data_IF_578577228483
#
_entry.id   IF_578577228483
#
_cell.length_a   1.000
_cell.length_b   1.000
_cell.length_c   1.000
_cell.angle_alpha   90.00
_cell.angle_beta   90.00
_cell.angle_gamma   90.00
#
_symmetry.space_group_name_H-M   'P 1'
#
loop_
_entity.id
_entity.type
_entity.pdbx_description
1 polymer ?
#
# COMPACT_ATOMS: atom_id res chain seq x y z
N UNK A 1 5.70 -21.89 -5.12
CA UNK A 1 6.08 -22.43 -3.88
C UNK A 1 4.41 -21.74 -3.48
N UNK A 2 3.87 -22.81 -2.70
CA UNK A 2 2.79 -22.76 -1.49
C UNK A 2 3.26 -22.31 -0.10
N UNK A 3 2.51 -20.62 0.05
CA UNK A 3 2.88 -20.50 1.50
C UNK A 3 2.36 -21.34 2.26
N UNK A 4 3.04 -21.85 3.74
CA UNK A 4 2.30 -22.50 4.35
C UNK A 4 0.95 -21.63 5.30
N UNK A 5 -0.22 -22.19 5.48
CA UNK A 5 -1.17 -21.48 6.36
C UNK A 5 -0.95 -20.68 7.36
N UNK A 6 0.19 -21.30 8.47
CA UNK A 6 0.98 -20.91 9.76
C UNK A 6 1.57 -19.60 9.30
N UNK A 7 2.07 -20.01 7.87
CA UNK A 7 2.70 -18.35 7.79
C UNK A 7 2.40 -17.34 7.13
N UNK A 8 0.92 -17.85 6.61
CA UNK A 8 -0.07 -16.49 6.03
C UNK A 8 -0.73 -15.76 7.54
N UNK A 9 -0.96 -16.59 8.35
CA UNK A 9 -0.99 -15.85 9.30
C UNK A 9 -0.13 -15.51 10.22
N UNK A 10 0.63 -15.95 10.55
CA UNK A 10 1.69 -15.14 11.10
C UNK A 10 2.53 -13.98 10.07
N UNK A 11 2.36 -13.58 9.03
CA UNK A 11 2.80 -12.73 8.18
C UNK A 11 1.66 -11.53 8.60
N UNK A 12 0.24 -12.21 8.49
CA UNK A 12 -0.94 -10.88 9.02
C UNK A 12 -0.78 -10.10 10.49
N UNK A 13 -0.08 -11.19 11.54
CA UNK A 13 0.28 -10.50 13.12
C UNK A 13 0.84 -9.79 12.49
N UNK A 14 2.62 -9.84 12.22
CA UNK A 14 3.42 -9.01 12.18
C UNK A 14 2.97 -7.61 10.92
N UNK A 15 1.83 -8.04 10.03
CA UNK A 15 1.30 -6.81 9.49
C UNK A 15 0.61 -5.66 10.18
N UNK A 16 0.36 -6.58 11.02
CA UNK A 16 -1.05 -5.91 11.74
C UNK A 16 -0.33 -4.82 12.60
N UNK A 17 0.94 -5.80 13.62
CA UNK A 17 1.51 -5.38 14.18
C UNK A 17 1.84 -3.79 13.90
N UNK A 18 3.09 -4.02 12.62
CA UNK A 18 3.88 -2.85 12.05
C UNK A 18 2.69 -1.61 11.92
N UNK A 19 1.47 -1.99 11.46
CA UNK A 19 0.54 -1.03 10.76
C UNK A 19 0.26 -0.55 12.00
N UNK A 20 0.06 -0.91 13.08
CA UNK A 20 -0.73 -0.15 14.81
C UNK A 20 0.95 1.01 14.92
N UNK A 21 1.80 0.14 14.94
CA UNK A 21 2.94 1.16 15.22
C UNK A 21 2.79 2.39 14.69
N UNK A 22 3.11 2.04 13.48
CA UNK A 22 3.28 3.28 12.53
C UNK A 22 2.33 4.14 12.68
N UNK A 23 0.74 4.01 12.86
CA UNK A 23 -0.11 4.60 12.95
C UNK A 23 -0.39 5.52 13.94
N UNK A 24 0.30 4.67 15.37
CA UNK A 24 0.09 5.39 16.82
C UNK A 24 1.16 6.76 16.85
N UNK A 25 2.28 6.26 16.02
CA UNK A 25 3.53 7.13 16.27
C UNK A 25 3.02 8.23 15.27
N UNK A 26 2.67 8.10 14.48
CA UNK A 26 1.77 9.09 13.32
C UNK A 26 0.60 10.19 13.87
N UNK A 27 -0.14 9.67 14.78
CA UNK A 27 -1.13 10.27 16.04
C UNK A 27 -0.85 10.63 16.57
N UNK A 28 0.24 10.66 17.75
CA UNK A 28 0.97 11.27 18.82
C UNK A 28 1.69 12.50 18.01
N UNK A 29 2.23 12.17 16.83
CA UNK A 29 3.03 13.37 16.02
C UNK A 29 1.67 14.40 16.11
N UNK A 30 0.92 13.99 14.97
CA UNK A 30 0.01 14.87 14.82
C UNK A 30 -0.93 15.34 15.50
N UNK A 31 -1.76 14.65 16.68
CA UNK A 31 -2.34 15.37 17.60
C UNK A 31 -1.21 16.21 18.43
N UNK A 32 0.13 15.73 18.35
CA UNK A 32 0.85 16.87 19.01
C UNK A 32 1.40 18.36 18.33
N UNK A 33 1.28 18.67 17.25
CA UNK A 33 2.02 19.37 15.98
C UNK A 33 0.80 19.67 15.11
N UNK A 34 0.18 19.47 14.50
CA UNK A 34 -0.89 19.19 13.46
C UNK A 34 -2.53 18.89 14.21
N UNK A 35 -3.28 19.31 15.43
CA UNK A 35 -4.71 18.98 16.28
C UNK A 35 -5.34 19.36 15.47
N UNK A 36 -5.57 20.13 14.59
CA UNK A 36 -6.36 20.87 13.48
C UNK A 36 -6.44 19.84 12.49
N UNK A 37 -5.59 18.97 12.26
CA UNK A 37 -6.03 18.07 10.74
C UNK A 37 -6.86 16.72 11.02
N UNK A 38 -8.01 16.91 11.27
CA UNK A 38 -8.96 15.93 11.98
C UNK A 38 -9.61 15.06 11.12
N UNK A 39 -9.26 15.28 9.67
CA UNK A 39 -9.30 14.12 8.79
C UNK A 39 -7.81 13.14 8.41
N UNK A 40 -6.76 13.77 8.49
CA UNK A 40 -5.82 13.04 9.15
C UNK A 40 -6.17 12.31 9.87
N UNK A 41 -6.09 12.83 11.01
CA UNK A 41 -6.43 11.79 12.83
C UNK A 41 -7.63 10.57 12.56
N UNK A 42 -8.87 11.24 11.86
CA UNK A 42 -9.47 9.92 11.89
C UNK A 42 -8.79 8.98 11.11
N UNK A 43 -8.06 9.07 10.09
CA UNK A 43 -7.45 7.94 8.66
C UNK A 43 -6.65 7.25 9.97
N UNK A 44 -5.90 7.77 10.80
CA UNK A 44 -5.37 7.31 11.61
C UNK A 44 -5.63 5.90 12.65
N UNK A 45 -7.16 6.74 13.08
CA UNK A 45 -7.60 6.12 13.41
C UNK A 45 -8.61 4.68 13.16
N UNK A 46 -8.69 4.96 11.66
CA UNK A 46 -9.12 3.93 10.51
C UNK A 46 -7.84 2.88 10.52
N UNK A 47 -6.76 3.09 10.40
CA UNK A 47 -5.19 2.04 10.39
C UNK A 47 -5.21 1.34 11.89
N UNK A 48 -5.44 1.91 12.62
CA UNK A 48 -5.12 1.26 14.01
C UNK A 48 -6.61 0.28 14.11
N UNK A 49 -7.49 0.38 13.72
CA UNK A 49 -8.67 -0.56 13.49
C UNK A 49 -8.68 -1.21 12.56
N UNK A 50 -7.32 -1.30 11.70
CA UNK A 50 -7.68 -2.34 10.54
C UNK A 50 -7.18 -3.32 10.93
N UNK A 51 -7.91 -4.55 10.30
CA UNK A 51 -7.72 -5.44 10.90
C UNK A 51 -8.21 -6.28 12.06
N UNK A 52 -8.65 -5.60 13.25
CA UNK A 52 -8.72 -5.36 14.78
C UNK A 52 -9.50 -7.02 14.90
N UNK A 53 -10.59 -7.40 13.87
CA UNK A 53 -11.40 -8.57 13.78
C UNK A 53 -11.40 -9.20 13.18
N UNK A 54 -10.73 -10.77 13.27
CA UNK A 54 -10.89 -11.86 12.65
C UNK A 54 -12.18 -12.82 12.73
N UNK A 55 -12.78 -13.02 11.33
CA UNK A 55 -14.03 -13.68 11.49
C UNK A 55 -13.90 -15.13 10.61
N UNK A 56 -13.84 -16.16 11.23
CA UNK A 56 -14.21 -17.96 10.25
C UNK A 56 -15.30 -17.43 10.14
N UNK A 57 -15.07 -18.02 8.33
CA UNK A 57 -16.55 -18.67 8.53
C UNK A 57 -16.98 -20.31 7.79
N UNK A 58 -18.07 -20.79 7.82
CA UNK A 58 -18.23 -22.39 7.76
C UNK A 58 -17.48 -22.88 6.51
N UNK A 59 -16.74 -22.01 5.08
CA UNK A 59 -16.35 -22.76 4.11
C UNK A 59 -14.94 -22.25 4.36
N UNK A 60 -14.28 -21.88 5.79
CA UNK A 60 -12.91 -22.00 6.12
C UNK A 60 -12.30 -20.46 5.57
N UNK A 61 -13.06 -19.43 4.97
CA UNK A 61 -12.40 -18.52 4.72
C UNK A 61 -12.71 -17.43 6.15
N UNK A 62 -11.34 -16.61 5.99
CA UNK A 62 -11.44 -15.79 6.88
C UNK A 62 -11.68 -14.59 6.97
N UNK A 63 -12.08 -13.65 7.13
CA UNK A 63 -12.65 -12.40 6.54
C UNK A 63 -12.52 -11.12 8.03
N UNK A 64 -12.25 -10.06 7.36
CA UNK A 64 -11.97 -8.45 7.95
C UNK A 64 -11.97 -7.21 7.22
N UNK A 65 -12.80 -6.27 8.51
CA UNK A 65 -11.65 -5.16 7.91
C UNK A 65 -11.03 -4.21 7.31
N UNK A 66 -10.67 -3.40 6.23
CA UNK A 66 -9.67 -3.22 6.05
C UNK A 66 -9.32 -1.43 5.81
N UNK A 67 -8.29 -0.97 6.22
CA UNK A 67 -8.43 0.67 6.43
C UNK A 67 -8.16 1.61 4.99
N UNK A 68 -7.38 1.06 4.22
CA UNK A 68 -7.05 1.53 2.76
C UNK A 68 -6.29 2.58 2.93
N UNK A 69 -5.44 2.53 4.38
CA UNK A 69 -4.84 3.38 4.32
C UNK A 69 -3.14 3.11 3.99
N UNK A 70 -2.17 4.07 3.24
CA UNK A 70 -0.78 3.79 2.29
C UNK A 70 -0.13 3.26 3.77
N UNK A 71 0.09 3.51 4.76
CA UNK A 71 1.03 2.52 5.61
C UNK A 71 0.53 1.80 6.42
N UNK A 72 -0.56 1.32 5.98
CA UNK A 72 -0.49 -0.35 6.20
C UNK A 72 -0.21 -0.85 5.87
N UNK A 73 0.56 -1.72 6.25
CA UNK A 73 1.17 -3.33 5.19
C UNK A 73 0.68 -4.44 5.29
N UNK A 74 -0.67 -4.41 5.54
CA UNK A 74 -1.64 -5.13 5.78
C UNK A 74 -2.50 -5.25 4.23
N UNK A 75 -3.36 -3.75 4.13
CA UNK A 75 -3.47 -3.00 3.02
C UNK A 75 -2.73 -2.34 1.57
N UNK A 76 -0.91 -2.27 2.18
CA UNK A 76 -0.25 -2.61 1.14
C UNK A 76 -0.01 -3.46 0.27
N UNK A 77 0.23 -4.60 1.15
CA UNK A 77 0.16 -5.76 0.44
C UNK A 77 -0.88 -6.58 -0.14
N UNK A 78 -2.61 -6.06 0.12
CA UNK A 78 -3.81 -6.18 -0.47
C UNK A 78 -3.61 -5.58 -1.68
N UNK A 79 -2.88 -4.15 -2.06
CA UNK A 79 -3.03 -3.35 -2.98
C UNK A 79 -2.00 -4.14 -4.28
N UNK A 80 -0.96 -4.75 -3.23
CA UNK A 80 0.14 -5.33 -4.14
C UNK A 80 -0.20 -6.19 -5.05
N UNK A 81 -1.10 -7.45 -4.27
CA UNK A 81 -1.73 -8.49 -5.15
C UNK A 81 -2.54 -8.21 -5.76
N UNK A 82 -3.70 -7.43 -5.70
CA UNK A 82 -4.64 -7.05 -6.74
C UNK A 82 -3.84 -6.54 -7.78
N UNK A 83 -2.81 -5.65 -7.72
CA UNK A 83 -2.44 -5.00 -8.74
C UNK A 83 -1.52 -6.17 -9.51
N UNK A 84 -0.78 -6.88 -8.65
CA UNK A 84 -0.12 -8.24 -9.42
C UNK A 84 -1.22 -8.41 -10.45
N UNK A 85 -2.76 -9.41 -9.54
CA UNK A 85 -3.01 -10.18 -10.50
C UNK A 85 -3.85 -9.41 -11.56
N UNK A 86 -3.60 -8.04 -11.36
CA UNK A 86 -4.94 -7.16 -12.58
C UNK A 86 -3.45 -7.02 -13.56
N UNK A 87 -2.87 -7.05 -13.72
CA UNK A 87 -1.64 -6.60 -14.57
C UNK A 87 0.18 -7.47 -14.72
N UNK A 88 0.29 -8.64 -13.55
CA UNK A 88 1.53 -8.33 -13.78
C UNK A 88 1.33 -9.87 -15.41
N UNK A 89 0.71 -10.76 -15.41
CA UNK A 89 0.63 -11.43 -16.43
C UNK A 89 0.46 -11.13 -17.65
N UNK A 90 -0.03 -10.15 -18.00
CA UNK A 90 -0.14 -9.75 -19.44
C UNK A 90 1.28 -8.89 -19.83
N UNK A 91 2.45 -8.35 -18.62
CA UNK A 91 3.49 -8.07 -18.42
C UNK A 91 4.37 -9.45 -18.78
N UNK A 92 4.31 -10.02 -18.25
CA UNK A 92 5.11 -11.48 -17.82
C UNK A 92 4.94 -12.40 -19.39
N UNK A 93 4.57 -12.28 -19.96
CA UNK A 93 3.98 -12.91 -21.33
C UNK A 93 4.39 -12.35 -22.70
N UNK A 94 5.56 -10.83 -22.52
CA UNK A 94 6.27 -10.43 -23.28
C UNK A 94 7.43 -10.78 -23.26
N UNK A 95 8.13 -10.93 -24.37
CA UNK A 95 9.57 -11.53 -24.49
C UNK A 95 10.82 -10.78 -23.78
N UNK A 96 10.74 -9.10 -24.37
CA UNK A 96 11.60 -8.54 -23.86
C UNK A 96 10.90 -7.31 -22.89
N UNK A 97 11.79 -7.39 -21.84
CA UNK A 97 11.40 -6.33 -20.31
C UNK A 97 12.38 -5.66 -20.10
N UNK A 98 12.30 -4.47 -19.73
CA UNK A 98 13.43 -3.80 -19.00
C UNK A 98 12.69 -2.75 -18.17
N UNK A 99 13.82 -2.56 -17.17
CA UNK A 99 13.51 -1.48 -15.95
C UNK A 99 14.01 -0.13 -16.73
N UNK A 100 13.33 0.75 -15.73
CA UNK A 100 13.58 2.08 -16.05
C UNK A 100 13.26 3.00 -14.84
N UNK A 101 14.31 3.68 -14.14
CA UNK A 101 14.06 4.60 -13.06
C UNK A 101 14.32 6.16 -13.60
N UNK A 102 13.29 6.67 -13.14
CA UNK A 102 13.24 8.17 -13.16
C UNK A 102 13.32 9.23 -11.87
N UNK A 103 14.92 9.61 -11.82
CA UNK A 103 14.79 10.03 -10.71
C UNK A 103 15.18 11.89 -10.81
N UNK A 104 14.88 12.47 -9.73
CA UNK A 104 14.87 13.98 -9.63
C UNK A 104 15.72 14.52 -8.59
N UNK A 105 16.82 15.09 -8.27
CA UNK A 105 17.23 15.74 -6.77
C UNK A 105 16.08 15.69 -5.93
N UNK A 106 17.30 15.21 -4.67
CA UNK A 106 16.07 15.02 -3.48
C UNK A 106 15.46 15.82 -2.73
N UNK A 107 14.41 16.51 -3.16
CA UNK A 107 13.72 17.82 -2.41
C UNK A 107 14.07 17.34 -0.40
N UNK A 108 14.06 18.57 0.16
CA UNK A 108 13.61 18.77 1.62
C UNK A 108 11.74 18.55 1.91
N UNK A 109 11.58 18.86 2.82
CA UNK A 109 10.38 19.02 3.26
C UNK A 109 9.05 19.98 2.30
N UNK A 110 10.02 21.19 2.37
CA UNK A 110 9.13 22.33 1.59
C UNK A 110 8.80 22.39 0.24
N UNK A 111 9.72 21.91 -0.37
CA UNK A 111 9.43 21.59 -1.82
C UNK A 111 8.90 20.20 -2.03
N UNK A 112 8.90 19.51 -1.65
CA UNK A 112 8.70 17.90 -1.51
C UNK A 112 6.88 17.58 -2.35
N UNK A 113 6.33 18.64 -2.23
CA UNK A 113 4.71 18.60 -2.50
C UNK A 113 5.10 19.05 -3.66
N UNK A 114 5.89 20.35 -4.28
CA UNK A 114 6.08 20.83 -5.67
C UNK A 114 6.30 19.91 -6.31
N UNK A 115 7.72 19.55 -5.78
CA UNK A 115 8.15 18.56 -6.45
C UNK A 115 7.10 17.37 -7.36
N UNK A 116 7.06 16.50 -6.29
CA UNK A 116 6.11 15.45 -6.72
C UNK A 116 5.01 15.87 -7.74
N UNK A 117 3.97 17.36 -7.26
CA UNK A 117 3.48 17.99 -8.29
C UNK A 117 3.70 17.99 -9.41
N UNK A 118 5.06 18.74 -9.71
CA UNK A 118 6.28 18.53 -11.08
C UNK A 118 6.01 17.35 -11.38
N UNK A 119 6.80 16.05 -10.35
CA UNK A 119 6.84 14.73 -11.13
C UNK A 119 5.45 14.42 -11.93
N UNK A 120 4.08 14.39 -11.45
CA UNK A 120 3.13 13.78 -11.81
C UNK A 120 2.49 14.67 -13.19
N UNK A 121 2.81 15.75 -12.93
CA UNK A 121 2.25 16.52 -14.34
C UNK A 121 3.18 16.51 -15.63
N UNK A 122 4.42 15.69 -15.43
CA UNK A 122 5.76 15.62 -16.38
C UNK A 122 4.59 15.21 -17.84
N UNK A 123 4.01 13.95 -17.32
CA UNK A 123 3.08 12.85 -18.37
C UNK A 123 1.96 13.92 -19.14
N UNK A 124 1.82 14.38 -18.77
CA UNK A 124 0.93 15.99 -19.40
C UNK A 124 1.35 17.04 -19.81
N UNK A 125 2.89 17.31 -19.05
CA UNK A 125 2.92 19.08 -19.38
C UNK A 125 4.79 18.73 -20.42
N UNK A 126 5.02 17.49 -20.69
CA UNK A 126 6.39 17.39 -21.29
C UNK A 126 6.62 17.69 -22.65
N UNK A 127 5.77 17.97 -23.29
CA UNK A 127 5.62 17.76 -24.84
C UNK A 127 5.04 15.71 -25.26
N UNK A 128 5.87 14.88 -23.97
CA UNK A 128 6.32 13.88 -24.02
C UNK A 128 5.13 12.84 -25.07
N UNK A 129 3.58 12.84 -25.14
CA UNK A 129 2.44 12.92 -25.74
C UNK A 129 2.44 13.63 -27.25
N UNK A 130 2.42 14.62 -27.57
CA UNK A 130 3.07 15.44 -28.53
C UNK A 130 4.30 14.73 -29.54
N UNK A 131 5.24 13.65 -28.94
CA UNK A 131 5.92 12.82 -29.57
C UNK A 131 5.84 12.03 -30.75
N UNK A 132 5.72 12.00 -31.69
CA UNK A 132 5.29 11.06 -32.91
C UNK A 132 5.90 9.84 -32.25
N UNK A 133 6.79 9.39 -32.00
CA UNK A 133 7.55 8.21 -31.54
C UNK A 133 6.86 7.58 -30.94
N UNK A 134 6.89 8.37 -29.44
CA UNK A 134 6.06 8.13 -28.13
C UNK A 134 4.66 7.66 -28.88
N UNK A 135 3.80 8.25 -29.52
CA UNK A 135 2.31 7.81 -29.65
C UNK A 135 2.53 6.30 -30.45
N UNK A 136 3.47 6.39 -31.52
CA UNK A 136 3.21 4.95 -32.10
C UNK A 136 3.74 4.19 -30.48
N UNK A 137 4.80 4.17 -30.13
CA UNK A 137 5.12 3.12 -29.58
C UNK A 137 4.05 2.35 -28.55
N UNK A 138 3.76 3.83 -27.98
CA UNK A 138 2.69 3.39 -26.56
C UNK A 138 1.05 2.57 -27.23
N UNK A 139 1.09 2.40 -28.24
CA UNK A 139 0.14 1.51 -28.47
C UNK A 139 0.57 0.19 -28.71
N UNK A 140 2.25 -0.45 -28.53
CA UNK A 140 3.21 -1.58 -28.86
C UNK A 140 3.07 -2.04 -28.21
N UNK A 141 3.82 -0.89 -26.56
CA UNK A 141 4.12 -1.01 -25.25
C UNK A 141 3.68 -1.61 -24.34
N UNK A 142 3.73 -2.37 -23.43
CA UNK A 142 2.89 -2.19 -22.28
C UNK A 142 3.95 -1.62 -21.09
N UNK A 143 3.22 -0.99 -20.48
CA UNK A 143 4.43 0.00 -19.26
C UNK A 143 3.47 -0.57 -17.67
N UNK A 144 4.04 -0.57 -16.58
CA UNK A 144 3.67 -0.04 -15.74
C UNK A 144 4.91 0.17 -14.82
N UNK A 145 3.88 1.79 -14.40
CA UNK A 145 4.79 2.67 -13.35
C UNK A 145 4.39 2.57 -12.03
N UNK A 146 5.18 2.80 -11.33
CA UNK A 146 5.14 2.66 -9.50
C UNK A 146 6.30 4.10 -9.33
N UNK A 147 5.50 4.83 -8.28
CA UNK A 147 5.84 5.39 -7.13
C UNK A 147 6.03 4.82 -6.05
N UNK A 148 7.68 5.22 -5.90
CA UNK A 148 8.78 4.93 -4.53
C UNK A 148 9.07 5.69 -4.28
N UNK A 149 9.23 6.01 -2.54
CA UNK A 149 10.43 7.43 -1.94
C UNK A 149 10.92 6.66 -0.91
N UNK A 150 12.22 6.75 -0.65
CA UNK A 150 13.08 6.57 0.36
C UNK A 150 13.40 7.78 1.37
N UNK A 151 13.70 7.85 2.52
CA UNK A 151 14.42 8.93 3.27
C UNK A 151 15.70 9.10 3.15
N UNK A 152 16.13 10.01 3.24
CA UNK A 152 17.73 10.50 3.72
C UNK A 152 17.55 11.18 4.63
N UNK A 153 17.90 10.46 6.50
CA UNK A 153 17.52 10.95 7.19
C UNK A 153 18.37 12.57 8.08
N UNK A 154 19.50 12.05 7.58
CA UNK A 154 20.96 13.12 7.87
C UNK A 154 20.75 14.06 7.03
N UNK A 155 20.06 14.41 5.94
CA UNK A 155 19.93 15.49 5.58
C UNK A 155 18.75 15.97 5.17
N UNK A 156 17.44 15.48 6.32
CA UNK A 156 15.70 15.66 6.09
C UNK A 156 15.60 15.54 4.26
N UNK A 157 15.78 14.93 3.60
CA UNK A 157 15.39 14.76 2.09
C UNK A 157 14.89 14.03 1.74
N UNK A 158 14.40 14.12 0.36
CA UNK A 158 13.50 12.45 0.17
C UNK A 158 13.60 12.11 -0.81
N UNK A 159 14.41 10.75 -1.22
CA UNK A 159 14.73 10.49 -2.47
C UNK A 159 13.24 9.76 -3.30
N UNK A 160 12.82 10.35 -3.84
CA UNK A 160 11.65 10.06 -4.93
C UNK A 160 11.97 9.77 -6.17
N UNK A 161 11.15 8.63 -6.60
CA UNK A 161 12.01 7.94 -8.26
C UNK A 161 10.37 7.64 -8.58
N UNK A 162 10.23 7.18 -9.99
CA UNK A 162 9.41 6.34 -10.52
C UNK A 162 9.86 5.17 -11.36
N UNK A 163 9.67 4.09 -10.56
CA UNK A 163 9.79 3.52 -11.32
C UNK A 163 8.73 2.40 -12.53
N UNK A 164 10.00 1.79 -13.88
CA UNK A 164 8.81 1.13 -14.50
C UNK A 164 9.07 -0.40 -15.07
N UNK A 165 8.73 -0.97 -15.06
CA UNK A 165 8.61 -2.31 -16.20
C UNK A 165 8.01 -2.19 -17.56
N UNK A 166 8.78 -1.70 -18.77
CA UNK A 166 8.30 -1.36 -19.74
C UNK A 166 8.72 -2.73 -20.68
N UNK A 167 7.74 -3.29 -21.49
CA UNK A 167 7.76 -4.87 -22.08
C UNK A 167 6.93 -4.88 -23.29
N UNK A 168 7.56 -5.60 -23.60
CA UNK A 168 7.15 -5.77 -26.06
C UNK A 168 7.29 -7.04 -26.61
N UNK A 169 7.41 -7.21 -27.47
CA UNK A 169 7.79 -7.85 -28.45
C UNK A 169 8.87 -7.57 -29.07
N UNK A 170 9.27 -6.24 -29.96
CA UNK A 170 10.34 -5.89 -30.18
C UNK A 170 11.56 -5.35 -29.40
N UNK A 171 12.59 -5.49 -28.96
CA UNK A 171 13.51 -5.01 -27.97
C UNK A 171 13.85 -3.68 -28.59
N UNK A 172 14.04 -2.89 -29.86
CA UNK A 172 14.42 -2.12 -30.30
C UNK A 172 12.95 -1.13 -29.36
N UNK A 173 12.29 -1.47 -30.07
CA UNK A 173 10.31 -0.66 -29.39
C UNK A 173 10.73 -0.69 -27.73
N UNK A 174 10.83 -1.31 -27.38
CA UNK A 174 11.02 -1.06 -25.85
C UNK A 174 11.77 -0.01 -25.28
N UNK A 175 13.15 -0.30 -25.64
CA UNK A 175 14.46 0.31 -25.74
C UNK A 175 14.03 2.05 -25.89
N UNK A 176 13.55 2.56 -27.14
CA UNK A 176 13.48 3.52 -27.40
C UNK A 176 12.52 4.63 -27.08
N UNK A 177 11.40 3.70 -26.54
CA UNK A 177 10.21 3.56 -25.49
C UNK A 177 11.03 4.64 -24.25
N UNK A 178 11.61 3.62 -23.85
CA UNK A 178 12.03 4.06 -22.61
C UNK A 178 13.04 5.58 -22.71
N UNK A 179 14.18 5.30 -23.55
CA UNK A 179 15.01 6.56 -23.93
C UNK A 179 13.89 7.89 -24.12
N UNK A 180 13.31 7.83 -25.03
CA UNK A 180 12.03 8.76 -25.16
C UNK A 180 11.56 9.81 -24.05
N UNK A 181 11.14 8.20 -23.37
CA UNK A 181 10.81 8.99 -21.77
C UNK A 181 11.62 9.89 -20.96
N UNK A 182 13.42 9.17 -20.91
CA UNK A 182 13.93 9.99 -20.04
C UNK A 182 14.40 11.22 -20.73
N UNK A 183 14.60 11.92 -22.21
CA UNK A 183 15.17 12.53 -22.89
C UNK A 183 13.72 13.58 -22.70
N UNK A 184 12.59 13.27 -22.31
CA UNK A 184 11.39 14.36 -22.10
C UNK A 184 11.47 14.61 -20.20
N UNK A 185 12.12 13.65 -19.95
CA UNK A 185 12.39 13.87 -18.30
C UNK A 185 13.54 14.43 -17.93
N UNK A 186 14.85 14.80 -18.90
CA UNK A 186 15.67 15.25 -18.48
C UNK A 186 15.22 16.64 -19.20
N UNK A 187 14.63 17.07 -20.29
CA UNK A 187 13.99 18.41 -21.11
C UNK A 187 13.01 19.50 -19.88
N UNK A 188 12.27 18.32 -19.24
CA UNK A 188 11.32 19.01 -18.29
C UNK A 188 12.09 19.38 -16.98
N UNK A 189 12.68 18.73 -16.30
CA UNK A 189 13.02 18.83 -15.08
C UNK A 189 14.88 19.83 -14.90
N UNK A 190 15.33 19.64 -16.27
CA UNK A 190 16.80 20.11 -16.61
C UNK A 190 17.58 19.99 -15.35
N UNK A 191 18.30 20.75 -14.91
CA UNK A 191 19.14 20.75 -13.71
C UNK A 191 18.47 19.68 -12.36
N UNK A 192 17.70 19.21 -12.38
CA UNK A 192 17.02 18.49 -11.44
C UNK A 192 16.81 17.05 -11.88
N UNK A 193 17.34 16.97 -13.01
CA UNK A 193 17.36 15.83 -13.40
C UNK A 193 18.93 14.99 -13.76
N UNK A 194 19.23 14.45 -12.57
CA UNK A 194 20.78 14.04 -13.32
C UNK A 194 20.83 13.15 -14.25
N UNK A 195 21.71 13.23 -15.41
CA UNK A 195 21.85 12.05 -16.75
C UNK A 195 22.13 10.62 -15.74
N UNK A 196 23.39 10.72 -14.61
CA UNK A 196 23.45 9.20 -14.21
C UNK A 196 22.49 8.85 -13.51
N UNK A 197 21.85 9.10 -12.69
CA UNK A 197 20.48 9.12 -12.04
C UNK A 197 19.38 8.24 -12.71
N UNK A 198 19.23 8.02 -14.28
CA UNK A 198 18.36 7.89 -14.81
C UNK A 198 18.71 6.32 -15.29
N UNK A 199 18.15 5.44 -14.90
CA UNK A 199 17.90 3.82 -15.68
C UNK A 199 17.14 3.19 -16.33
N UNK A 200 17.50 2.84 -17.29
CA UNK A 200 17.21 1.74 -18.57
C UNK A 200 18.18 0.51 -18.48
N UNK A 201 17.65 -0.50 -18.26
CA UNK A 201 18.12 -1.84 -18.31
C UNK A 201 17.28 -3.10 -18.48
N UNK A 202 17.89 -3.95 -18.73
CA UNK A 202 17.17 -5.26 -19.03
C UNK A 202 17.11 -5.87 -18.01
N UNK A 203 15.48 -6.17 -17.91
CA UNK A 203 15.22 -6.91 -16.56
C UNK A 203 15.77 -8.27 -16.83
N UNK A 204 16.86 -8.52 -15.50
CA UNK A 204 17.21 -10.17 -15.08
C UNK A 204 17.04 -10.50 -13.94
N UNK A 205 16.10 -9.49 -13.38
CA UNK A 205 15.39 -10.39 -11.87
C UNK A 205 14.00 -10.57 -12.30
N UNK A 206 13.16 -10.74 -11.05
CA UNK A 206 11.67 -11.42 -11.46
C UNK A 206 11.13 -9.80 -11.37
N UNK A 207 10.24 -9.59 -12.20
CA UNK A 207 9.16 -8.72 -12.50
C UNK A 207 8.76 -8.00 -11.13
N UNK A 208 8.27 -8.92 -9.85
CA UNK A 208 7.66 -8.89 -9.02
C UNK A 208 8.47 -7.29 -8.17
N UNK A 209 9.90 -7.24 -8.60
CA UNK A 209 10.50 -6.40 -8.11
C UNK A 209 10.08 -4.75 -8.57
N UNK A 210 9.78 -4.66 -9.62
CA UNK A 210 9.49 -3.25 -10.07
C UNK A 210 7.88 -2.79 -9.37
N UNK A 211 7.34 -3.61 -8.67
CA UNK A 211 5.93 -3.69 -7.55
C UNK A 211 6.40 -2.95 -6.23
N UNK A 212 7.24 -2.04 -6.32
CA UNK A 212 7.98 -1.34 -4.95
C UNK A 212 6.46 -0.06 -4.95
N UNK A 213 5.94 -0.05 -3.51
CA UNK A 213 4.58 0.60 -3.12
C UNK A 213 5.06 1.34 -1.97
N UNK A 214 5.15 3.02 -2.37
CA UNK A 214 5.36 4.50 -2.18
C UNK A 214 6.70 4.81 -1.20
N UNK A 215 6.72 3.61 0.37
CA UNK A 215 7.83 3.59 0.74
C UNK A 215 8.17 2.15 1.19
N UNK A 216 9.52 2.12 1.92
CA UNK A 216 10.10 1.11 2.71
C UNK A 216 9.61 1.48 3.82
N UNK A 217 8.27 1.04 4.67
CA UNK A 217 7.81 1.36 5.85
C UNK A 217 8.75 0.78 6.86
N UNK A 218 10.01 0.35 6.62
CA UNK A 218 11.14 -0.60 7.68
C UNK A 218 12.05 1.23 7.67
N UNK A 219 11.82 1.79 6.90
CA UNK A 219 12.90 2.74 7.52
C UNK A 219 12.33 3.82 8.22
N UNK A 220 10.76 3.90 8.77
CA UNK A 220 10.04 4.44 9.70
C UNK A 220 10.54 4.18 10.94
N UNK A 221 10.83 5.32 11.54
CA UNK A 221 11.16 5.36 12.88
C UNK A 221 10.70 6.74 13.46
N UNK A 222 10.86 7.07 15.17
CA UNK A 222 10.70 8.74 15.38
C UNK A 222 11.41 9.61 14.87
N UNK A 223 12.33 9.40 14.54
CA UNK A 223 13.71 10.27 13.60
C UNK A 223 12.64 10.86 12.25
N UNK A 224 11.88 9.62 11.70
CA UNK A 224 11.24 10.09 10.20
C UNK A 224 10.27 10.18 10.55
N UNK A 225 9.33 10.18 11.50
CA UNK A 225 8.14 10.28 11.55
C UNK A 225 7.10 11.55 10.88
N UNK A 226 7.65 12.90 11.28
CA UNK A 226 7.56 13.54 10.49
C UNK A 226 7.61 13.90 9.16
N UNK A 227 8.33 13.08 8.49
CA UNK A 227 9.28 13.32 7.05
C UNK A 227 7.61 12.44 6.36
N UNK A 228 7.46 11.20 7.16
CA UNK A 228 6.30 10.24 6.52
C UNK A 228 5.25 11.60 6.62
N UNK A 229 4.52 12.62 7.63
CA UNK A 229 3.85 12.84 7.31
C UNK A 229 3.36 13.58 5.70
N UNK A 230 4.77 14.79 6.07
CA UNK A 230 4.47 15.45 5.22
C UNK A 230 4.19 14.76 3.61
N UNK A 231 5.36 13.21 3.40
CA UNK A 231 5.02 12.46 2.54
C UNK A 231 3.44 12.19 2.01
N UNK A 232 2.90 11.70 3.11
CA UNK A 232 1.61 11.44 3.27
C UNK A 232 0.77 13.05 2.63
N UNK A 233 0.91 13.90 3.07
CA UNK A 233 -0.18 14.98 2.60
C UNK A 233 0.42 15.28 0.86
N UNK A 234 1.62 15.06 0.69
CA UNK A 234 2.44 15.55 -0.54
C UNK A 234 1.66 14.36 -1.87
N UNK A 235 1.22 13.30 -1.57
CA UNK A 235 1.13 12.00 -2.18
C UNK A 235 -0.32 11.97 -1.97
N UNK A 236 -1.05 13.29 -1.46
CA UNK A 236 -2.54 12.67 -1.59
C UNK A 236 -3.24 12.95 -2.67
N UNK A 237 -4.57 12.57 -2.83
CA UNK A 237 -4.75 11.94 -4.30
C UNK A 237 -3.94 11.85 -5.27
N UNK A 238 -2.99 10.80 -5.23
CA UNK A 238 -1.72 10.46 -6.40
C UNK A 238 -2.26 9.09 -6.38
N UNK A 239 -2.36 8.59 -8.04
CA UNK A 239 -2.16 7.42 -8.50
C UNK A 239 -0.85 6.63 -8.21
N UNK A 240 -0.46 6.04 -7.21
CA UNK A 240 1.18 5.61 -6.87
C UNK A 240 1.32 4.57 -7.97
N UNK A 241 0.42 4.07 -8.64
CA UNK A 241 0.72 2.70 -10.25
C UNK A 241 -0.03 3.33 -10.88
N UNK A 242 0.44 3.32 -12.07
CA UNK A 242 -0.52 3.40 -13.72
C UNK A 242 0.09 2.64 -14.05
N UNK A 243 -0.67 2.21 -15.72
CA UNK A 243 -0.17 1.13 -16.84
C UNK A 243 -0.46 1.88 -17.89
N UNK A 244 0.09 1.37 -19.12
CA UNK A 244 -0.09 2.15 -20.26
C UNK A 244 -0.26 0.75 -21.34
N UNK A 245 -1.24 0.78 -22.01
CA UNK A 245 -1.30 -0.13 -22.70
C UNK A 245 -1.34 -1.43 -22.38
N UNK A 246 -2.44 -1.43 -21.21
CA UNK A 246 -2.37 -2.76 -20.21
C UNK A 246 -4.13 -2.89 -19.73
N UNK A 247 -5.23 -3.32 -20.26
CA UNK A 247 -6.51 -3.61 -19.32
C UNK A 247 -6.34 -4.03 -18.21
N UNK A 248 -6.91 -3.69 -17.43
CA UNK A 248 -7.12 -4.61 -16.50
C UNK A 248 -7.19 -5.79 -16.23
N UNK A 249 -7.48 -6.99 -15.78
CA UNK A 249 -7.68 -8.39 -15.78
C UNK A 249 -9.47 -8.01 -14.98
N UNK A 250 -10.63 -9.14 -15.70
CA UNK A 250 -11.91 -8.72 -15.34
C UNK A 250 -12.16 -9.45 -13.19
N UNK A 251 -12.60 -8.60 -12.67
CA UNK A 251 -12.93 -9.35 -10.84
C UNK A 251 -13.53 -10.75 -11.37
N UNK A 252 -13.84 -11.30 -12.08
CA UNK A 252 -14.50 -12.65 -11.74
C UNK A 252 -13.36 -13.47 -12.29
N UNK A 253 -12.23 -13.10 -12.76
CA UNK A 253 -10.86 -13.73 -12.96
C UNK A 253 -10.08 -13.61 -11.55
N UNK A 254 -10.46 -13.20 -11.20
CA UNK A 254 -9.67 -12.85 -9.60
C UNK A 254 -10.34 -13.39 -8.49
N UNK A 255 -9.81 -14.87 -7.78
CA UNK A 255 -10.14 -15.25 -6.68
C UNK A 255 -9.75 -14.39 -5.76
N UNK A 256 -10.69 -13.58 -5.06
CA UNK A 256 -10.68 -12.88 -3.60
C UNK A 256 -10.31 -13.21 -2.54
N UNK A 257 -9.56 -13.80 -2.24
CA UNK A 257 -9.40 -14.06 -0.72
C UNK A 257 -9.13 -13.34 0.05
N UNK A 258 -9.44 -11.74 0.03
CA UNK A 258 -9.26 -10.78 0.55
C UNK A 258 -10.65 -10.05 0.18
N UNK A 259 -11.53 -10.31 1.00
CA UNK A 259 -12.90 -9.49 0.58
C UNK A 259 -13.22 -8.18 1.45
N UNK A 260 -13.29 -7.46 1.09
CA UNK A 260 -13.63 -6.04 2.29
C UNK A 260 -15.42 -6.35 2.59
N UNK A 261 -15.50 -7.31 3.86
CA UNK A 261 -16.79 -7.79 4.29
C UNK A 261 -17.57 -6.45 5.10
N UNK A 262 -19.04 -6.38 4.50
CA UNK A 262 -19.60 -5.48 5.54
C UNK A 262 -19.98 -6.94 6.62
N UNK A 263 -19.89 -6.68 7.86
CA UNK A 263 -19.79 -7.50 8.62
C UNK A 263 -21.73 -7.68 9.05
N UNK A 264 -22.55 -6.59 8.55
CA UNK A 264 -24.21 -6.20 8.66
C UNK A 264 -24.61 -7.39 7.64
N UNK A 265 -23.85 -8.01 6.39
CA UNK A 265 -24.88 -8.74 5.67
C UNK A 265 -24.03 -10.00 6.00
N UNK A 266 -23.38 -10.44 6.99
CA UNK A 266 -23.06 -11.83 7.83
C UNK A 266 -24.12 -12.42 8.52
N UNK A 267 -24.51 -13.71 8.05
CA UNK A 267 -25.30 -14.51 9.09
C UNK A 267 -24.93 -15.21 9.70
N UNK A 268 -25.37 -15.07 11.20
CA UNK A 268 -24.93 -15.88 12.53
C UNK A 268 -24.99 -16.81 12.48
N UNK A 269 -25.11 -18.12 11.49
CA UNK A 269 -25.17 -19.16 11.78
C UNK A 269 -23.71 -19.29 10.36
N UNK A 270 -23.19 -18.49 9.54
CA UNK A 270 -22.21 -18.62 8.99
C UNK A 270 -20.86 -18.78 10.03
N UNK A 271 -20.39 -18.14 11.20
CA UNK A 271 -19.26 -17.62 11.65
C UNK A 271 -19.19 -19.15 12.42
N UNK A 272 -18.11 -19.53 12.19
CA UNK A 272 -17.42 -20.41 13.04
C UNK A 272 -16.64 -20.04 14.42
N UNK A 273 -16.20 -18.90 13.98
CA UNK A 273 -14.89 -18.28 15.10
C UNK A 273 -15.09 -16.92 15.09
N UNK A 274 -14.81 -15.65 16.45
CA UNK A 274 -14.47 -14.86 16.14
C UNK A 274 -13.00 -14.19 16.72
N UNK A 275 -12.01 -13.66 16.44
CA UNK A 275 -10.13 -13.48 16.82
C UNK A 275 -10.39 -11.58 16.98
N UNK A 276 -10.01 -11.18 18.36
CA UNK A 276 -9.71 -10.09 18.49
C UNK A 276 -8.21 -9.84 18.40
N UNK A 277 -7.37 -8.50 17.97
CA UNK A 277 -6.34 -8.38 18.11
C UNK A 277 -6.22 -7.69 19.18
N UNK A 278 -4.76 -7.85 20.29
CA UNK A 278 -4.57 -7.33 21.58
C UNK A 278 -3.57 -6.42 21.14
N UNK A 279 -3.66 -5.41 21.47
CA UNK A 279 -2.03 -4.27 21.60
C UNK A 279 -1.17 -4.94 22.26
N UNK A 280 -1.55 -5.23 23.60
CA UNK A 280 -1.10 -5.91 24.70
C UNK A 280 0.09 -7.11 24.76
N UNK A 281 -0.33 -8.01 24.09
CA UNK A 281 -0.15 -9.18 23.89
C UNK A 281 0.04 -9.44 21.94
N UNK A 282 0.42 -8.54 21.37
CA UNK A 282 0.37 -7.93 20.22
C UNK A 282 0.47 -9.30 19.32
N UNK A 283 -0.98 -10.02 19.32
CA UNK A 283 -1.94 -11.11 18.61
C UNK A 283 -2.99 -11.18 18.50
N UNK A 284 -3.27 -12.22 17.93
CA UNK A 284 -4.94 -12.34 18.12
C UNK A 284 -5.58 -13.16 19.24
N UNK A 285 -6.27 -13.43 19.80
CA UNK A 285 -6.99 -14.03 20.62
C UNK A 285 -8.47 -14.12 20.40
N UNK A 286 -9.05 -15.48 20.90
CA UNK A 286 -10.61 -15.95 20.76
C UNK A 286 -11.08 -15.52 21.39
N UNK A 287 -12.41 -14.47 21.56
CA UNK A 287 -12.55 -14.13 22.93
C UNK A 287 -13.72 -15.22 23.89
N UNK A 288 -13.72 -15.80 23.11
CA UNK A 288 -14.75 -16.93 23.84
C UNK A 288 -13.85 -17.92 24.72
N UNK A 289 -12.98 -18.46 23.61
CA UNK A 289 -11.37 -20.02 24.23
C UNK A 289 -10.52 -19.09 25.31
N UNK A 290 -10.25 -17.27 24.88
CA UNK A 290 -9.28 -16.89 25.45
C UNK A 290 -7.74 -17.64 24.68
N UNK A 291 -7.60 -17.94 23.63
CA UNK A 291 -6.83 -18.84 23.24
C UNK A 291 -6.13 -17.68 21.94
N UNK A 292 -4.62 -18.07 22.12
CA UNK A 292 -3.99 -17.21 21.59
C UNK A 292 -3.68 -17.50 19.80
N UNK A 293 -3.91 -16.88 18.56
CA UNK A 293 -3.77 -17.63 17.21
C UNK A 293 -2.28 -17.42 17.03
N UNK A 294 -1.71 -18.42 17.26
CA UNK A 294 0.10 -18.54 17.09
C UNK A 294 0.15 -19.79 15.85
N UNK A 295 0.76 -18.87 14.71
CA UNK A 295 1.25 -20.64 13.78
C UNK A 295 -0.02 -21.53 13.44
N UNK A 296 -1.21 -20.97 13.33
CA UNK A 296 -1.98 -21.74 12.49
C UNK A 296 -2.64 -22.58 14.00
N UNK A 297 -2.42 -22.72 14.62
CA UNK A 297 -2.53 -23.40 16.37
C UNK A 297 -3.30 -22.56 17.32
N UNK A 298 -4.26 -22.94 18.16
CA UNK A 298 -4.81 -22.49 19.18
C UNK A 298 -3.62 -22.92 20.02
N UNK A 299 -2.68 -21.78 20.74
CA UNK A 299 -1.96 -22.15 21.63
C UNK A 299 -2.68 -21.89 23.07
N UNK A 300 -3.06 -23.02 24.00
CA UNK A 300 -3.48 -22.93 24.96
C UNK A 300 -3.11 -22.33 26.50
N UNK A 301 -1.82 -21.93 25.94
CA UNK A 301 -1.12 -21.34 27.15
C UNK A 301 -0.87 -19.71 26.69
N UNK A 302 -2.39 -18.77 26.59
CA UNK A 302 -2.02 -17.75 27.60
C UNK A 302 -2.38 -18.00 29.07
N UNK A 303 -1.24 -17.86 29.93
CA UNK A 303 -0.87 -17.72 30.98
C UNK A 303 -2.09 -16.75 31.59
N UNK A 304 -2.86 -16.95 32.10
CA UNK A 304 -3.95 -16.18 32.21
C UNK A 304 -3.98 -14.59 32.60
N UNK A 305 -4.04 -13.79 30.98
CA UNK A 305 -3.51 -12.20 30.98
C UNK A 305 -5.13 -11.53 31.28
N UNK A 306 -5.05 -11.26 32.73
CA UNK A 306 -6.72 -10.14 32.55
C UNK A 306 -6.13 -9.00 31.97
N UNK A 307 -7.12 -9.57 30.48
CA UNK A 307 -7.63 -8.29 29.43
C UNK A 307 -8.06 -7.92 30.07
N UNK A 308 -7.91 -6.55 31.20
CA UNK A 308 -8.85 -5.52 31.63
C UNK A 308 -9.24 -4.97 30.32
N UNK A 309 -11.29 -4.85 31.34
CA UNK A 309 -12.24 -4.47 30.65
C UNK A 309 -12.37 -3.34 29.75
N UNK A 310 -11.19 -2.85 29.55
CA UNK A 310 -10.73 -1.35 28.53
C UNK A 310 -10.86 -1.64 26.91
N UNK A 311 -10.98 -2.76 26.73
CA UNK A 311 -10.60 -3.09 25.02
C UNK A 311 -12.03 -3.61 24.85
N UNK A 312 -12.62 -4.30 25.46
CA UNK A 312 -13.97 -5.06 25.56
C UNK A 312 -15.15 -3.39 25.31
N UNK A 313 -14.79 -2.17 26.22
CA UNK A 313 -15.74 -1.23 26.33
C UNK A 313 -15.17 -0.64 25.06
N UNK A 314 -14.20 -0.38 24.60
CA UNK A 314 -13.81 0.58 23.37
C UNK A 314 -14.76 0.34 22.17
N UNK A 315 -14.57 -1.28 22.27
CA UNK A 315 -15.65 -2.08 21.12
C UNK A 315 -16.51 -2.03 21.00
N UNK A 316 -17.17 -2.03 22.43
CA UNK A 316 -18.95 -2.17 22.63
C UNK A 316 -19.19 -0.57 22.76
N UNK A 317 -18.58 0.27 23.23
CA UNK A 317 -18.67 1.66 23.25
C UNK A 317 -18.80 2.05 21.06
N UNK A 318 -18.22 1.23 20.43
CA UNK A 318 -18.18 1.96 18.91
C UNK A 318 -18.90 1.19 18.56
N UNK A 319 -19.50 0.30 18.56
CA UNK A 319 -21.02 -0.92 18.14
C UNK A 319 -22.03 -0.27 18.66
N UNK A 320 -22.12 0.53 19.78
CA UNK A 320 -23.28 1.15 20.43
C UNK A 320 -23.57 3.00 19.40
N UNK A 321 -22.54 3.29 19.16
CA UNK A 321 -21.94 4.38 18.03
C UNK A 321 -22.34 4.61 16.83
N UNK A 322 -22.11 3.35 16.25
CA UNK A 322 -22.70 2.97 15.04
C UNK A 322 -24.01 2.68 14.82
N UNK A 323 -24.33 1.86 16.08
CA UNK A 323 -25.99 1.14 15.93
C UNK A 323 -26.63 2.58 16.38
N UNK A 324 -26.69 3.52 16.84
CA UNK A 324 -27.14 5.08 17.17
C UNK A 324 -26.67 5.45 16.29
N UNK A 325 -25.80 5.64 15.36
CA UNK A 325 -26.11 6.10 14.00
C UNK A 325 -26.79 5.93 12.74
N UNK A 326 -26.95 4.60 12.81
CA UNK A 326 -27.78 3.72 11.57
C UNK A 326 -29.35 3.56 12.25
N UNK A 327 -29.96 3.96 13.31
CA UNK A 327 -31.40 4.35 13.73
C UNK A 327 -31.60 6.37 13.57
N UNK A 328 -30.85 7.03 13.33
CA UNK A 328 -30.90 8.15 13.16
C UNK A 328 -31.35 8.34 11.91
N UNK A 329 -31.05 7.61 11.16
CA UNK A 329 -31.21 7.79 9.43
C UNK A 329 -32.63 6.99 8.65
N UNK A 330 -32.96 6.22 9.69
CA UNK A 330 -34.33 5.51 9.57
C UNK A 330 -35.69 6.41 10.43
N UNK A 331 -35.35 7.39 10.36
CA UNK A 331 -36.39 8.64 10.69
C UNK A 331 -35.77 9.55 9.57
#
# INVERSE_FOLDING_TARGET
MEISESDRIQKRINGKRNSTDIATKLLVFVDNNFPEDKKFIKRLHRQINCNNKLIELKNGRIISMFCDCKTCHICNNLRLVKFLKKYLDQVKREPVKYNMVLTIKNPGTEDLKKMIDKMFAFFRNSGLKKDNTFKKLKKEVKVIRSFETTFNKQMKTYNIHFHFLIAGKNRNDVKLLGKIIIKHWRKYFRKDADSKAQYLRQQKKSELENFKYLLKLKEVNDGTIHMLYHLLKAIHGRKLFSTMNIKPLKSDELRDEYVKVDYRKLKKGDIVSCYYYSVEIRSYYNSNTKELLENNKLVKNAKRIKIEKRNQRIVSDYLRQESKKLSTRKK
#
